data_IF_215862976394
#
_entry.id   IF_215862976394
#
_cell.length_a   1.000
_cell.length_b   1.000
_cell.length_c   1.000
_cell.angle_alpha   90.00
_cell.angle_beta   90.00
_cell.angle_gamma   90.00
#
_symmetry.space_group_name_H-M   'P 1'
#
loop_
_entity.id
_entity.type
_entity.pdbx_description
1 polymer ?
#
# COMPACT_ATOMS: atom_id res chain seq x y z
N UNK A 1 -19.86 -10.47 3.07
CA UNK A 1 -18.19 -11.02 3.09
C UNK A 1 -17.86 -9.46 4.29
N UNK A 2 -17.79 -10.01 5.23
CA UNK A 2 -17.45 -9.69 6.54
C UNK A 2 -15.72 -9.60 6.11
N UNK A 3 -15.43 -7.79 5.85
CA UNK A 3 -13.90 -7.74 6.08
C UNK A 3 -13.57 -6.52 7.10
N UNK A 4 -12.89 -7.46 8.25
CA UNK A 4 -13.05 -6.44 9.49
C UNK A 4 -11.50 -5.39 9.43
N UNK A 5 -12.19 -3.70 9.16
CA UNK A 5 -10.98 -3.15 8.82
C UNK A 5 -10.25 -2.98 10.42
N UNK A 6 -9.21 -3.38 10.22
CA UNK A 6 -7.86 -3.18 11.24
C UNK A 6 -6.93 -1.84 11.22
N UNK A 7 -6.71 -0.91 12.32
CA UNK A 7 -6.10 0.16 12.66
C UNK A 7 -4.73 -0.72 12.93
N UNK A 8 -3.75 -0.28 12.13
CA UNK A 8 -2.09 -0.24 11.96
C UNK A 8 -1.56 0.88 12.18
N UNK A 9 -0.31 0.75 13.15
CA UNK A 9 0.09 1.89 13.31
C UNK A 9 1.66 1.81 12.92
N UNK A 10 2.66 2.24 12.16
CA UNK A 10 4.19 1.69 11.93
C UNK A 10 4.82 3.30 11.86
N UNK A 11 5.32 3.67 12.35
CA UNK A 11 6.16 4.38 12.18
C UNK A 11 5.60 5.83 12.58
N UNK A 12 4.76 6.13 13.51
CA UNK A 12 3.95 6.93 13.69
C UNK A 12 2.69 7.56 12.87
N UNK A 13 3.06 6.58 11.68
CA UNK A 13 1.75 6.61 11.03
C UNK A 13 0.35 5.77 11.56
N UNK A 14 -0.73 6.11 11.11
CA UNK A 14 -1.64 5.15 11.12
C UNK A 14 -2.50 4.90 9.91
N UNK A 15 -2.18 3.79 9.56
CA UNK A 15 -3.01 3.21 8.33
C UNK A 15 -3.88 2.03 8.72
N UNK A 16 -5.46 2.74 7.99
CA UNK A 16 -6.83 1.43 7.89
C UNK A 16 -6.28 0.52 7.05
N UNK A 17 -7.09 -0.83 7.47
CA UNK A 17 -6.41 -1.82 5.91
C UNK A 17 -7.58 -3.12 6.83
N UNK A 18 -8.08 -3.35 5.36
CA UNK A 18 -9.12 -4.92 5.26
C UNK A 18 -8.09 -6.20 5.95
N UNK A 19 -8.98 -6.92 6.77
CA UNK A 19 -8.06 -8.39 6.85
C UNK A 19 -9.50 -9.31 5.89
N UNK A 20 -8.88 -10.09 5.36
CA UNK A 20 -9.18 -11.39 5.27
C UNK A 20 -9.73 -12.63 6.44
N UNK A 21 -10.30 -13.39 5.88
CA UNK A 21 -11.00 -14.78 6.64
C UNK A 21 -9.39 -15.30 7.45
N UNK A 22 -8.62 -15.48 6.75
CA UNK A 22 -7.23 -16.05 7.04
C UNK A 22 -6.45 -15.02 7.61
N UNK A 23 -6.94 -13.79 7.99
CA UNK A 23 -5.75 -12.99 9.20
C UNK A 23 -5.00 -11.99 8.05
N UNK A 24 -5.03 -12.67 6.72
CA UNK A 24 -4.06 -11.79 5.81
C UNK A 24 -4.22 -9.91 5.29
N UNK A 25 -3.57 -9.35 5.78
CA UNK A 25 -3.51 -7.95 5.30
C UNK A 25 -4.19 -7.48 4.00
N UNK A 26 -4.92 -6.62 3.43
CA UNK A 26 -5.32 -6.33 2.33
C UNK A 26 -4.81 -5.23 1.88
N UNK A 27 -4.06 -5.14 0.81
CA UNK A 27 -3.27 -3.74 0.23
C UNK A 27 -4.42 -2.70 -0.05
N UNK A 28 -4.20 -1.65 0.64
CA UNK A 28 -5.83 -0.45 0.57
C UNK A 28 -5.45 0.41 -0.74
N UNK A 29 -4.33 0.17 -1.08
CA UNK A 29 -4.29 0.87 -2.83
C UNK A 29 -4.72 -0.02 -4.07
N UNK A 30 -4.07 -1.72 -4.03
CA UNK A 30 -4.25 -2.01 -5.42
C UNK A 30 -5.63 -3.23 -4.87
N UNK A 31 -5.77 -3.32 -3.83
CA UNK A 31 -6.69 -4.32 -3.25
C UNK A 31 -6.42 -5.82 -4.14
N UNK A 32 -4.92 -6.21 -4.59
CA UNK A 32 -5.21 -7.60 -4.99
C UNK A 32 -4.06 -8.42 -4.35
N UNK A 33 -3.19 -7.30 -3.31
CA UNK A 33 -2.23 -8.53 -2.55
C UNK A 33 -2.49 -8.67 -1.26
N UNK A 34 -1.97 -10.32 -1.05
CA UNK A 34 -2.22 -10.32 0.17
C UNK A 34 -1.13 -10.84 1.20
N UNK A 35 -1.00 -10.02 2.39
CA UNK A 35 0.00 -9.57 3.38
C UNK A 35 0.06 -10.51 4.95
N UNK A 36 1.01 -11.25 5.36
CA UNK A 36 0.60 -11.55 6.30
C UNK A 36 1.23 -10.66 7.33
N UNK A 37 2.34 -9.36 6.83
CA UNK A 37 2.93 -8.58 8.02
C UNK A 37 2.97 -7.14 7.45
N UNK A 38 2.77 -6.40 8.60
CA UNK A 38 2.66 -4.90 8.33
C UNK A 38 4.08 -4.21 7.66
N UNK A 39 4.96 -5.06 7.82
CA UNK A 39 6.42 -4.47 7.39
C UNK A 39 6.16 -4.60 5.49
N UNK A 40 5.65 -5.80 5.33
CA UNK A 40 5.76 -6.37 3.91
C UNK A 40 4.27 -5.17 3.42
N UNK A 41 3.29 -4.89 4.13
CA UNK A 41 2.47 -4.00 3.62
C UNK A 41 2.74 -2.52 3.17
N UNK A 42 3.18 -2.30 4.14
CA UNK A 42 4.26 -0.57 3.96
C UNK A 42 5.45 -1.07 2.83
N UNK A 43 6.27 -1.54 2.86
CA UNK A 43 7.30 -2.09 2.04
C UNK A 43 6.22 -2.10 -0.03
N UNK A 44 4.91 -2.47 0.37
CA UNK A 44 4.24 -2.76 -0.88
C UNK A 44 3.86 -1.38 -1.07
N UNK A 45 3.15 -0.84 -0.21
CA UNK A 45 2.85 0.95 -0.01
C UNK A 45 3.63 1.71 -0.97
N UNK A 46 5.05 1.58 0.14
CA UNK A 46 6.09 2.47 -0.39
C UNK A 46 6.46 1.99 -2.46
N UNK A 47 6.22 0.86 -2.80
CA UNK A 47 6.78 0.32 -4.23
C UNK A 47 5.51 0.71 -5.17
N UNK A 48 4.15 1.17 -4.83
CA UNK A 48 3.27 2.01 -5.43
C UNK A 48 3.41 3.70 -5.27
N UNK A 49 3.77 4.20 -4.28
CA UNK A 49 4.37 5.34 -4.32
C UNK A 49 5.48 5.74 -5.13
N UNK A 50 6.69 5.00 -5.14
CA UNK A 50 7.26 5.19 -5.64
C UNK A 50 7.16 5.13 -7.61
N UNK A 51 6.33 3.84 -7.58
CA UNK A 51 5.96 3.96 -9.11
C UNK A 51 4.78 5.02 -9.73
N UNK A 52 3.99 5.58 -8.78
CA UNK A 52 3.17 6.61 -9.01
C UNK A 52 4.53 7.90 -9.64
N UNK A 53 5.42 7.98 -8.30
CA UNK A 53 6.28 8.93 -8.26
C UNK A 53 6.70 8.92 -9.79
N UNK A 54 7.53 7.79 -10.37
CA UNK A 54 8.43 7.62 -11.45
C UNK A 54 7.06 8.22 -12.66
N UNK A 55 5.91 7.67 -12.81
CA UNK A 55 5.33 8.19 -13.48
C UNK A 55 5.02 9.35 -13.62
N UNK A 56 5.11 10.25 -12.62
CA UNK A 56 5.10 11.64 -12.75
C UNK A 56 6.37 12.06 -12.84
N UNK A 57 7.20 11.84 -12.65
CA UNK A 57 8.36 12.17 -13.32
C UNK A 57 8.60 12.35 -14.33
N UNK A 58 8.24 11.69 -14.92
CA UNK A 58 8.36 11.38 -17.00
C UNK A 58 7.32 12.54 -17.43
N UNK A 59 7.77 13.95 -16.46
CA UNK A 59 6.87 14.86 -16.84
C UNK A 59 8.62 16.08 -17.30
N UNK A 60 8.76 16.05 -18.35
CA UNK A 60 9.96 17.25 -19.67
C UNK A 60 11.07 17.27 -18.65
N UNK A 61 11.55 16.90 -19.63
CA UNK A 61 12.93 17.63 -20.22
C UNK A 61 12.55 17.60 -21.56
N UNK A 62 11.36 19.03 -22.02
CA UNK A 62 11.92 20.45 -22.81
C UNK A 62 13.07 20.09 -24.13
N UNK A 63 13.15 20.02 -25.22
CA UNK A 63 13.58 21.00 -26.03
C UNK A 63 15.02 19.94 -26.87
N UNK A 64 14.43 19.90 -27.88
CA UNK A 64 15.82 20.03 -28.68
C UNK A 64 15.11 19.96 -30.29
#
# INVERSE_FOLDING_TARGET
>A
MSNDMIKIDYNGSIVYVKKNKDGLIICPICEEVLLSDVSDLYNHILAHARRYVDKRVKVKSRGE
#
